data_IF_698163308011
#
_entry.id   IF_698163308011
#
_cell.length_a   1.000
_cell.length_b   1.000
_cell.length_c   1.000
_cell.angle_alpha   90.00
_cell.angle_beta   90.00
_cell.angle_gamma   90.00
#
_symmetry.space_group_name_H-M   'P 1'
#
loop_
_entity.id
_entity.type
_entity.pdbx_description
1 polymer ?
#
# COMPACT_ATOMS: atom_id res chain seq x y z
N UNK A 1 -20.22 19.49 16.98
CA UNK A 1 -19.51 20.83 17.13
C UNK A 1 -18.08 20.54 16.80
N UNK A 2 -17.48 19.52 17.79
CA UNK A 2 -16.00 19.30 17.35
C UNK A 2 -15.47 18.51 15.93
N UNK A 3 -16.61 18.15 15.46
CA UNK A 3 -16.36 17.47 13.61
C UNK A 3 -16.20 18.52 13.23
N UNK A 4 -16.74 19.72 13.05
CA UNK A 4 -16.68 21.16 12.56
C UNK A 4 -15.89 21.77 12.70
N UNK A 5 -15.10 21.97 13.97
CA UNK A 5 -13.95 22.55 14.49
C UNK A 5 -12.68 21.93 13.99
N UNK A 6 -12.65 20.73 14.00
CA UNK A 6 -11.18 19.52 13.98
C UNK A 6 -10.89 18.98 12.92
N UNK A 7 -12.28 18.77 11.86
CA UNK A 7 -12.24 18.04 10.98
C UNK A 7 -12.65 16.22 11.31
N UNK A 8 -12.24 15.93 12.39
CA UNK A 8 -12.37 15.08 13.12
C UNK A 8 -13.60 14.06 13.35
N UNK A 9 -14.22 12.96 12.84
CA UNK A 9 -15.01 12.12 13.51
C UNK A 9 -14.64 11.05 14.03
N UNK A 10 -15.32 11.37 15.54
CA UNK A 10 -15.10 9.77 16.59
C UNK A 10 -16.47 9.74 17.26
N UNK A 11 -16.83 8.40 16.66
CA UNK A 11 -18.24 7.92 17.50
C UNK A 11 -18.37 7.66 18.95
N UNK A 12 -19.22 8.16 19.80
CA UNK A 12 -19.28 8.31 20.82
C UNK A 12 -19.40 6.83 21.05
N UNK A 13 -19.62 5.27 20.26
CA UNK A 13 -20.07 3.93 20.88
C UNK A 13 -18.15 3.86 20.51
N UNK A 14 -17.17 4.35 19.69
CA UNK A 14 -15.82 4.19 19.18
C UNK A 14 -14.85 3.81 21.34
N UNK A 15 -14.36 2.80 21.34
CA UNK A 15 -13.50 2.45 22.66
C UNK A 15 -11.95 2.95 22.21
N UNK A 16 -11.41 4.23 23.18
CA UNK A 16 -10.15 4.84 22.58
C UNK A 16 -9.30 4.39 24.03
N UNK A 17 -8.17 3.85 24.01
CA UNK A 17 -7.15 3.35 24.94
C UNK A 17 -6.32 4.77 25.42
N UNK A 18 -5.28 4.30 25.76
CA UNK A 18 -5.18 5.58 26.56
C UNK A 18 -3.06 5.92 25.71
N UNK A 19 -2.92 7.50 25.69
CA UNK A 19 -1.74 7.47 24.88
C UNK A 19 -2.00 7.31 23.57
N UNK A 20 -3.41 7.86 23.23
CA UNK A 20 -3.56 7.49 21.57
C UNK A 20 -3.33 8.75 20.75
N UNK A 21 -2.34 8.93 19.89
CA UNK A 21 -1.76 10.40 19.70
C UNK A 21 -2.06 10.38 18.21
N UNK A 22 -3.37 11.35 17.56
CA UNK A 22 -3.82 11.84 16.03
C UNK A 22 -2.76 12.68 15.71
N UNK A 23 -2.10 12.60 14.60
CA UNK A 23 -1.48 13.74 14.31
C UNK A 23 -1.91 14.19 12.93
N UNK A 24 -2.04 15.53 12.48
CA UNK A 24 -2.87 16.05 11.66
C UNK A 24 -4.12 15.68 11.34
N UNK A 25 -4.83 15.55 12.36
CA UNK A 25 -6.16 14.83 12.25
C UNK A 25 -7.13 14.94 11.25
N UNK A 26 -7.15 15.69 10.54
CA UNK A 26 -8.03 16.20 9.43
C UNK A 26 -8.60 14.68 9.07
N UNK A 27 -9.58 14.31 8.46
CA UNK A 27 -10.73 13.65 8.02
C UNK A 27 -10.79 12.50 8.63
N UNK A 28 -9.98 12.15 9.66
CA UNK A 28 -10.19 10.79 10.34
C UNK A 28 -11.23 11.01 11.15
N UNK A 29 -11.80 9.44 10.90
CA UNK A 29 -12.87 8.63 10.88
C UNK A 29 -13.22 7.65 11.75
N UNK A 30 -13.36 7.29 12.67
CA UNK A 30 -13.22 6.40 13.96
C UNK A 30 -14.90 5.92 13.84
N UNK A 31 -15.11 4.77 13.50
CA UNK A 31 -16.63 4.55 13.32
C UNK A 31 -16.79 3.63 14.93
N UNK A 32 -18.45 3.67 14.97
CA UNK A 32 -19.20 3.20 16.27
C UNK A 32 -18.30 1.92 16.93
N UNK A 33 -18.20 1.03 17.15
CA UNK A 33 -17.39 -0.27 17.10
C UNK A 33 -16.42 -0.70 17.12
N UNK A 34 -15.14 -0.01 16.31
CA UNK A 34 -14.05 0.42 16.40
C UNK A 34 -13.35 0.44 17.98
N UNK A 35 -12.35 -0.23 18.01
CA UNK A 35 -11.81 -0.65 19.07
C UNK A 35 -9.96 0.16 18.67
N UNK A 36 -9.62 1.60 19.70
CA UNK A 36 -8.10 1.55 19.29
C UNK A 36 -7.38 1.35 20.16
N UNK A 37 -6.46 0.43 21.18
CA UNK A 37 -5.61 0.13 22.00
C UNK A 37 -4.37 1.44 22.66
N UNK A 38 -4.39 1.20 23.43
CA UNK A 38 -3.11 2.01 24.07
C UNK A 38 -1.71 2.39 22.92
N UNK A 39 -1.30 3.62 23.20
CA UNK A 39 0.16 3.42 22.11
C UNK A 39 -0.36 3.93 21.22
N UNK A 40 -1.39 3.95 20.31
CA UNK A 40 -1.84 3.68 18.93
C UNK A 40 -1.44 5.65 18.10
N UNK A 41 -0.56 5.38 17.37
CA UNK A 41 -0.33 6.69 16.49
C UNK A 41 -1.78 6.56 15.44
N UNK A 42 -2.41 7.92 14.92
CA UNK A 42 -3.03 7.66 14.20
C UNK A 42 -3.10 8.96 13.11
N UNK A 43 -2.52 8.85 11.82
CA UNK A 43 -2.50 9.77 10.79
C UNK A 43 -4.08 10.35 10.12
N UNK A 44 -3.41 11.52 9.30
CA UNK A 44 -4.63 12.29 8.65
C UNK A 44 -5.06 11.44 7.70
N UNK A 45 -6.70 11.55 7.17
CA UNK A 45 -7.84 11.02 6.52
C UNK A 45 -7.93 9.10 6.91
N UNK A 46 -7.82 9.00 7.57
CA UNK A 46 -7.58 7.60 8.16
C UNK A 46 -9.13 7.47 8.62
N UNK A 47 -9.29 6.43 7.69
CA UNK A 47 -10.66 5.77 8.04
C UNK A 47 -11.07 4.16 9.04
N UNK A 48 -11.63 4.13 10.22
CA UNK A 48 -11.71 2.86 11.09
C UNK A 48 -12.97 2.57 10.54
N UNK A 49 -13.26 2.16 9.40
CA UNK A 49 -14.52 1.95 8.73
C UNK A 49 -15.09 0.20 8.77
N UNK A 50 -16.69 0.21 8.47
CA UNK A 50 -17.39 -1.18 8.62
C UNK A 50 -17.55 -1.43 7.08
N UNK A 51 -18.05 -2.71 6.93
CA UNK A 51 -18.11 -3.31 5.97
C UNK A 51 -19.63 -3.96 5.45
N UNK A 52 -20.38 -3.77 6.83
CA UNK A 52 -21.57 -4.05 7.17
C UNK A 52 -22.64 -3.04 7.80
N UNK A 53 -23.71 -3.21 7.56
CA UNK A 53 -24.82 -1.85 8.19
C UNK A 53 -25.66 -2.56 9.38
N UNK A 54 -25.28 -3.88 9.85
CA UNK A 54 -25.93 -4.33 10.74
C UNK A 54 -25.69 -4.13 11.62
N UNK A 55 -26.81 -3.39 12.54
CA UNK A 55 -27.13 -2.82 14.06
C UNK A 55 -26.71 -3.54 14.56
N UNK A 56 -25.56 -3.09 16.18
CA UNK A 56 -25.54 -4.10 17.02
C UNK A 56 -24.43 -4.99 16.93
N UNK A 57 -24.03 -5.32 15.83
CA UNK A 57 -22.87 -6.17 15.72
C UNK A 57 -21.52 -5.31 15.53
N UNK A 58 -20.54 -6.13 15.80
CA UNK A 58 -18.76 -5.63 15.65
C UNK A 58 -18.92 -5.25 13.92
N UNK A 59 -18.68 -4.25 13.70
CA UNK A 59 -18.35 -4.21 12.30
C UNK A 59 -17.15 -3.31 11.28
N UNK A 60 -16.43 -2.92 12.99
CA UNK A 60 -15.10 -1.88 12.65
C UNK A 60 -13.82 -2.40 13.25
N UNK A 61 -13.00 -2.15 12.68
CA UNK A 61 -11.61 -2.59 13.36
C UNK A 61 -11.35 -2.69 14.81
N UNK A 62 -10.36 -3.53 15.07
CA UNK A 62 -9.51 -3.74 16.16
C UNK A 62 -8.00 -2.88 16.02
N UNK A 63 -7.58 -2.01 16.81
CA UNK A 63 -6.13 -2.00 16.57
C UNK A 63 -6.04 -2.43 17.89
N UNK A 64 -4.47 -3.24 18.15
CA UNK A 64 -4.31 -3.68 19.58
C UNK A 64 -3.02 -2.65 19.57
N UNK A 65 -2.35 -2.73 20.82
CA UNK A 65 -1.33 -1.75 21.36
C UNK A 65 -0.35 -1.67 20.21
N UNK A 66 -0.22 0.07 19.84
CA UNK A 66 0.96 0.49 19.37
C UNK A 66 0.99 0.49 18.08
N UNK A 67 0.03 0.40 17.39
CA UNK A 67 -0.68 0.13 16.12
C UNK A 67 -0.25 1.55 15.63
N UNK A 68 0.36 1.39 14.77
CA UNK A 68 0.66 3.22 13.63
C UNK A 68 -0.26 2.98 12.11
N UNK A 69 -1.08 3.49 12.22
CA UNK A 69 -1.87 3.89 10.97
C UNK A 69 -1.53 5.39 10.29
N UNK A 70 -0.70 5.03 9.01
CA UNK A 70 -0.35 5.92 7.88
C UNK A 70 -1.29 6.85 7.47
N UNK A 71 -0.74 7.65 7.04
CA UNK A 71 -1.94 8.88 6.63
C UNK A 71 -3.01 8.00 5.59
N UNK A 72 -4.06 8.98 5.16
CA UNK A 72 -5.16 8.20 4.50
C UNK A 72 -5.26 6.60 4.15
N UNK A 73 -4.94 5.91 5.02
CA UNK A 73 -5.37 4.36 5.05
C UNK A 73 -6.48 4.27 5.50
N UNK A 74 -7.07 3.04 4.84
CA UNK A 74 -8.62 2.80 4.95
C UNK A 74 -8.79 1.54 5.26
N UNK A 75 -8.96 0.91 7.36
CA UNK A 75 -9.24 -0.02 7.85
C UNK A 75 -11.10 -0.46 8.23
N UNK A 76 -10.94 -1.42 7.27
CA UNK A 76 -12.09 -1.41 7.21
C UNK A 76 -12.35 -3.39 7.26
N UNK A 77 -13.68 -3.33 8.06
CA UNK A 77 -14.07 -4.34 8.45
C UNK A 77 -13.57 -5.00 10.50
N UNK A 78 -14.97 -5.74 10.30
CA UNK A 78 -14.49 -6.51 12.05
C UNK A 78 -13.17 -7.19 12.05
N UNK A 79 -11.92 -6.93 11.95
CA UNK A 79 -10.67 -7.90 12.16
C UNK A 79 -9.92 -7.09 13.46
N UNK A 80 -9.04 -7.50 13.90
CA UNK A 80 -7.53 -7.51 14.51
C UNK A 80 -6.50 -6.60 13.36
N UNK A 81 -5.82 -5.93 13.93
CA UNK A 81 -4.56 -5.29 13.50
C UNK A 81 -3.85 -5.42 14.71
N UNK A 82 -2.56 -6.47 14.75
CA UNK A 82 -2.13 -6.76 16.05
C UNK A 82 -1.02 -6.01 16.37
N UNK A 83 -0.72 -6.42 17.91
CA UNK A 83 0.34 -5.06 18.44
C UNK A 83 1.68 -4.86 17.70
N UNK A 84 2.05 -3.25 18.09
CA UNK A 84 2.47 -2.79 16.49
C UNK A 84 2.77 -3.00 15.43
N UNK A 85 1.80 -3.11 14.93
CA UNK A 85 1.48 -3.26 13.53
C UNK A 85 1.82 -1.90 12.71
N UNK A 86 2.21 -1.87 11.05
CA UNK A 86 2.68 -1.00 10.96
C UNK A 86 1.16 -1.07 9.49
N UNK A 87 0.78 0.19 9.69
CA UNK A 87 -0.21 0.21 8.08
C UNK A 87 0.47 1.94 7.08
N UNK A 88 0.72 1.04 6.12
CA UNK A 88 1.44 2.38 5.45
C UNK A 88 0.27 3.29 4.64
N UNK A 89 0.83 4.44 4.35
CA UNK A 89 -0.08 5.58 3.91
C UNK A 89 -0.83 4.96 2.72
N UNK A 90 -2.59 5.56 2.57
CA UNK A 90 -3.20 5.21 1.32
C UNK A 90 -3.06 3.76 1.71
N UNK A 91 -3.10 3.02 2.63
CA UNK A 91 -2.93 1.65 2.43
C UNK A 91 -4.76 1.30 2.49
N UNK A 92 -5.46 -0.02 1.95
CA UNK A 92 -6.69 -0.21 2.03
C UNK A 92 -6.50 -1.64 2.82
N UNK A 93 -7.36 -1.41 4.16
CA UNK A 93 -6.65 -2.88 4.71
C UNK A 93 -8.24 -3.49 4.84
N UNK A 94 -8.59 -4.74 4.28
CA UNK A 94 -9.76 -5.71 4.79
C UNK A 94 -9.85 -7.40 5.30
N UNK A 95 -8.71 -7.18 5.50
CA UNK A 95 -8.42 -8.94 6.89
C UNK A 95 -7.23 -8.51 7.54
N UNK A 96 -7.32 -9.28 8.83
CA UNK A 96 -6.12 -9.08 9.64
C UNK A 96 -5.08 -9.12 9.36
N UNK A 97 -3.80 -8.23 10.13
CA UNK A 97 -2.81 -7.75 10.06
C UNK A 97 -2.40 -8.01 11.33
N UNK A 98 -1.25 -9.44 11.35
CA UNK A 98 -0.31 -9.73 12.46
C UNK A 98 0.08 -8.78 13.38
N UNK A 99 0.53 -9.02 14.17
CA UNK A 99 1.75 -8.39 15.21
C UNK A 99 3.07 -8.36 14.50
N UNK A 100 3.34 -6.89 14.92
CA UNK A 100 4.06 -6.36 14.56
C UNK A 100 4.73 -6.14 12.92
N UNK A 101 3.80 -7.16 12.14
CA UNK A 101 3.93 -6.57 10.77
C UNK A 101 3.62 -5.58 9.60
N UNK A 102 3.75 -4.97 8.99
CA UNK A 102 3.78 -3.86 7.85
C UNK A 102 2.86 -4.19 6.63
N UNK A 103 1.82 -3.77 6.59
CA UNK A 103 0.79 -3.96 5.72
C UNK A 103 0.33 -2.54 4.79
N UNK A 104 0.99 -2.71 3.61
CA UNK A 104 1.23 -1.78 2.44
C UNK A 104 0.32 -1.83 1.29
N UNK A 105 -0.60 -1.25 0.47
CA UNK A 105 -0.93 -1.63 -1.35
C UNK A 105 -2.60 -1.26 -0.67
N UNK A 106 -3.13 -1.59 -1.86
CA UNK A 106 -4.92 -1.14 -2.58
C UNK A 106 -4.74 -2.25 -3.13
N UNK A 107 -5.34 -3.56 -2.81
CA UNK A 107 -5.89 -4.07 -1.43
C UNK A 107 -4.71 -4.23 -0.60
N UNK A 108 -4.42 -3.97 0.58
CA UNK A 108 -3.20 -4.29 1.60
C UNK A 108 -2.59 -6.00 1.32
N UNK A 109 -1.70 -6.12 1.47
CA UNK A 109 -0.82 -6.74 1.48
C UNK A 109 0.64 -7.10 2.76
N UNK A 110 1.01 -8.18 3.36
CA UNK A 110 2.01 -8.01 4.61
C UNK A 110 3.26 -7.77 3.46
N UNK A 111 4.16 -7.06 3.97
CA UNK A 111 5.47 -6.76 3.40
C UNK A 111 6.48 -8.09 4.41
N UNK A 112 6.98 -8.93 3.53
CA UNK A 112 8.16 -10.15 3.73
C UNK A 112 8.94 -9.31 5.07
N UNK A 113 9.53 -10.26 6.15
CA UNK A 113 10.35 -10.11 7.08
C UNK A 113 11.93 -9.37 5.93
N UNK A 114 12.36 -10.13 4.94
CA UNK A 114 13.41 -9.97 3.69
C UNK A 114 13.04 -8.54 3.39
N UNK A 115 11.80 -8.08 3.65
CA UNK A 115 11.57 -6.75 2.82
C UNK A 115 11.63 -5.66 3.91
N UNK A 116 11.57 -6.20 5.42
CA UNK A 116 11.61 -4.97 6.55
C UNK A 116 12.77 -4.65 6.51
N UNK A 117 14.17 -5.22 6.04
CA UNK A 117 14.93 -5.09 6.34
C UNK A 117 15.93 -3.60 5.47
N UNK A 118 15.02 -3.79 4.29
CA UNK A 118 14.68 -2.56 3.18
C UNK A 118 14.18 -0.92 3.32
N UNK A 119 12.89 -1.85 4.10
CA UNK A 119 11.71 -0.62 4.62
C UNK A 119 11.89 -0.35 5.76
N UNK A 120 12.83 -0.96 7.14
CA UNK A 120 13.01 0.05 8.13
C UNK A 120 13.89 1.71 8.07
N UNK A 121 14.61 1.38 6.86
CA UNK A 121 15.22 2.81 6.43
C UNK A 121 14.30 3.13 5.42
N UNK A 122 12.96 2.93 5.06
CA UNK A 122 11.86 3.31 4.05
C UNK A 122 10.82 3.93 4.54
N UNK A 123 10.59 3.43 5.67
CA UNK A 123 9.44 4.03 6.55
C UNK A 123 9.77 5.58 6.98
N UNK A 124 9.60 6.51 5.98
CA UNK A 124 9.48 7.87 6.17
C UNK A 124 7.72 7.93 6.30
N UNK A 125 7.50 8.57 7.29
CA UNK A 125 5.87 8.88 7.72
C UNK A 125 4.91 9.35 5.97
N UNK A 126 6.49 10.24 5.29
CA UNK A 126 5.65 10.93 4.37
C UNK A 126 5.62 10.47 2.78
N UNK A 127 6.38 9.39 2.80
CA UNK A 127 6.68 8.60 1.79
C UNK A 127 8.05 9.16 0.76
N UNK A 128 9.06 9.83 1.97
CA UNK A 128 10.12 10.12 0.53
C UNK A 128 10.94 9.20 1.00
N UNK A 129 11.56 8.60 -0.16
CA UNK A 129 12.80 7.66 -0.68
C UNK A 129 14.00 8.44 -0.68
N UNK A 130 14.80 8.35 0.59
CA UNK A 130 15.91 9.11 -0.26
C UNK A 130 16.73 8.79 -0.99
N UNK A 131 16.16 7.43 -2.39
CA UNK A 131 17.01 7.88 -3.37
C UNK A 131 16.28 7.58 -4.69
N UNK A 132 14.96 8.28 -4.72
CA UNK A 132 14.03 8.33 -5.91
C UNK A 132 13.44 7.21 -6.78
N UNK A 133 13.75 5.57 -5.96
CA UNK A 133 13.62 4.32 -5.77
C UNK A 133 12.29 3.92 -5.92
N UNK A 134 11.42 4.99 -6.83
CA UNK A 134 9.83 4.18 -6.80
C UNK A 134 9.79 2.38 -7.20
N UNK A 135 9.09 1.33 -6.45
CA UNK A 135 9.24 0.49 -6.96
C UNK A 135 8.38 -0.01 -8.23
N UNK A 136 7.38 0.79 -8.37
CA UNK A 136 6.85 0.72 -9.76
C UNK A 136 8.18 1.48 -10.80
N UNK A 137 8.48 2.01 -11.21
CA UNK A 137 9.68 3.01 -12.00
C UNK A 137 10.61 1.61 -11.99
N UNK A 138 11.41 0.77 -11.09
CA UNK A 138 12.28 -0.12 -10.87
C UNK A 138 11.50 -1.10 -11.63
N UNK A 139 10.06 -1.80 -11.53
CA UNK A 139 9.19 -2.70 -12.26
C UNK A 139 9.52 -2.57 -13.86
N UNK A 140 8.71 -0.67 -14.43
CA UNK A 140 9.23 -0.76 -14.96
C UNK A 140 10.06 -0.57 -16.27
N UNK A 141 11.35 -0.14 -15.80
CA UNK A 141 12.48 -0.50 -16.05
C UNK A 141 13.03 -1.95 -16.25
N UNK A 142 12.77 -2.80 -15.44
CA UNK A 142 13.19 -4.54 -15.48
C UNK A 142 12.46 -4.98 -16.55
N UNK A 143 10.78 -4.82 -16.82
CA UNK A 143 10.19 -5.17 -17.79
C UNK A 143 10.51 -4.36 -19.43
N UNK A 144 11.39 -2.94 -19.62
CA UNK A 144 11.51 -2.38 -20.81
C UNK A 144 12.92 -3.38 -20.85
N UNK A 145 13.97 -3.51 -19.83
CA UNK A 145 15.05 -4.13 -20.18
C UNK A 145 14.82 -5.68 -20.68
N UNK A 146 14.00 -6.26 -20.36
CA UNK A 146 13.48 -7.69 -20.95
C UNK A 146 12.93 -7.32 -21.84
N UNK A 147 11.97 -6.70 -22.35
CA UNK A 147 11.61 -6.64 -23.95
C UNK A 147 12.71 -6.38 -24.61
N UNK A 148 13.84 -5.32 -24.47
CA UNK A 148 15.22 -4.48 -25.41
C UNK A 148 15.67 -6.52 -25.63
N UNK A 149 15.75 -6.83 -24.27
CA UNK A 149 16.56 -8.69 -24.34
C UNK A 149 15.77 -9.70 -25.20
N UNK A 150 14.37 -9.72 -25.16
CA UNK A 150 13.71 -10.52 -26.07
C UNK A 150 13.88 -10.01 -27.48
N UNK A 151 13.95 -8.55 -27.87
CA UNK A 151 13.83 -8.07 -29.21
C UNK A 151 15.46 -8.60 -29.74
N UNK A 152 16.74 -8.43 -29.03
CA UNK A 152 17.59 -8.94 -29.58
C UNK A 152 17.70 -10.48 -29.80
N UNK A 153 17.13 -11.22 -28.90
CA UNK A 153 17.07 -12.72 -28.87
C UNK A 153 16.03 -13.09 -30.72
N UNK A 154 15.28 -12.56 -30.68
CA UNK A 154 14.11 -12.61 -31.80
C UNK A 154 15.21 -12.39 -32.72
N UNK A 155 16.03 -11.28 -33.23
CA UNK A 155 17.26 -10.34 -34.15
C UNK A 155 17.69 -11.30 -34.54
N UNK A 156 18.42 -12.52 -33.28
CA UNK A 156 19.73 -13.14 -33.62
C UNK A 156 18.73 -14.91 -34.35
N UNK A 157 17.54 -15.08 -33.71
CA UNK A 157 16.34 -15.82 -34.11
C UNK A 157 16.38 -15.86 -35.55
N UNK A 158 15.94 -14.61 -35.81
CA UNK A 158 15.61 -14.15 -37.55
C UNK A 158 17.15 -13.73 -38.32
N UNK A 159 18.03 -14.02 -37.72
CA UNK A 159 19.47 -13.99 -38.76
C UNK A 159 19.19 -15.59 -39.17
N UNK A 160 19.67 -15.92 -37.87
CA UNK A 160 19.90 -17.22 -37.91
C UNK A 160 18.91 -18.48 -38.89
N UNK A 161 17.56 -17.84 -39.04
CA UNK A 161 16.74 -19.01 -39.77
C UNK A 161 17.34 -18.13 -41.60
N UNK A 162 17.28 -16.71 -41.36
CA UNK A 162 17.62 -16.19 -42.65
C UNK A 162 18.96 -16.90 -43.78
N UNK A 163 20.13 -17.25 -42.51
CA UNK A 163 21.17 -17.81 -42.67
C UNK A 163 20.61 -19.59 -43.19
N UNK A 164 20.20 -20.15 -42.87
CA UNK A 164 19.16 -21.92 -43.18
C UNK A 164 18.36 -21.59 -44.08
N UNK A 165 18.26 -20.36 -44.82
CA UNK A 165 16.64 -20.15 -46.29
C UNK A 165 16.12 -20.36 -45.94
N UNK A 166 15.13 -20.00 -44.56
CA UNK A 166 13.94 -20.10 -44.14
C UNK A 166 13.24 -18.48 -43.81
N UNK A 167 12.58 -18.12 -44.76
CA UNK A 167 12.24 -16.68 -44.77
C UNK A 167 11.28 -16.17 -43.64
N UNK A 168 11.87 -15.55 -42.95
CA UNK A 168 10.93 -14.36 -41.20
C UNK A 168 9.75 -13.62 -42.14
N UNK A 169 8.97 -14.12 -42.19
CA UNK A 169 7.72 -12.79 -41.71
C UNK A 169 7.36 -12.58 -41.06
N UNK A 170 7.31 -11.11 -40.73
CA UNK A 170 6.68 -10.25 -39.52
C UNK A 170 7.30 -9.54 -38.58
N UNK A 171 8.40 -9.40 -39.38
CA UNK A 171 8.76 -8.20 -38.52
C UNK A 171 9.02 -6.66 -39.30
N UNK A 172 8.01 -5.85 -39.56
CA UNK A 172 7.65 -4.91 -40.22
C UNK A 172 8.82 -4.16 -39.57
N UNK A 173 9.46 -2.86 -39.85
CA UNK A 173 10.51 -1.44 -39.40
C UNK A 173 9.59 -0.52 -38.84
N UNK A 174 8.39 -0.57 -38.73
CA UNK A 174 7.50 0.46 -38.03
C UNK A 174 7.43 -0.12 -36.64
N UNK A 175 8.10 -1.16 -35.62
CA UNK A 175 7.52 -1.50 -34.36
C UNK A 175 8.42 -0.92 -33.40
N UNK A 176 9.56 -0.56 -34.04
CA UNK A 176 10.79 0.01 -33.08
C UNK A 176 10.06 1.06 -32.08
N UNK A 177 9.56 1.08 -30.79
CA UNK A 177 9.16 2.10 -30.32
C UNK A 177 10.21 3.03 -30.26
N UNK A 178 9.77 3.80 -31.22
CA UNK A 178 10.33 5.33 -30.42
C UNK A 178 11.13 5.97 -29.06
N UNK A 179 12.21 6.38 -28.80
CA UNK A 179 12.92 6.50 -27.75
C UNK A 179 12.24 7.16 -27.31
N UNK A 180 11.32 6.58 -25.85
CA UNK A 180 10.52 7.40 -25.11
C UNK A 180 11.65 8.48 -24.57
N UNK A 181 11.94 9.71 -24.81
CA UNK A 181 13.31 10.29 -23.47
C UNK A 181 12.37 10.54 -22.17
N UNK A 182 12.42 10.21 -21.18
CA UNK A 182 12.04 10.29 -20.30
C UNK A 182 12.88 11.28 -19.50
#
# INVERSE_FOLDING_TARGET
LARIITGIEIHPGATIGRRVFIDHGFGVVIGETAVVGDDCTIYQGVTLGGTTLVAGTKRHPTLERGVIVGAGAQVLGAFTVGEYAKIGSNAVVVKPVPGGATAVGNPAHIVRKEDQVRSAQMFAAYGVTPNGDDPLSKALRNLIDHVAQQDEQIERMCSTMKAAGISCKGLDENDKLDQVQL
#
